data_IF_775830451906
#
_entry.id   IF_775830451906
#
_cell.length_a   1.000
_cell.length_b   1.000
_cell.length_c   1.000
_cell.angle_alpha   90.00
_cell.angle_beta   90.00
_cell.angle_gamma   90.00
#
_symmetry.space_group_name_H-M   'P 1'
#
loop_
_entity.id
_entity.type
_entity.pdbx_description
1 polymer ?
#
# COMPACT_ATOMS: atom_id res chain seq x y z
N UNK A 1 2.22 -40.47 49.18
CA UNK A 1 2.52 -38.69 49.28
C UNK A 1 2.28 -37.90 47.60
N UNK A 2 0.97 -38.11 47.38
CA UNK A 2 0.98 -36.97 46.19
C UNK A 2 0.93 -35.85 46.37
N UNK A 3 2.08 -35.43 45.13
CA UNK A 3 2.00 -33.75 44.96
C UNK A 3 1.05 -33.76 44.24
N UNK A 4 0.65 -32.30 44.31
CA UNK A 4 -0.45 -31.84 43.62
C UNK A 4 0.04 -30.86 41.97
N UNK A 5 -0.41 -31.23 40.65
CA UNK A 5 0.46 -30.80 39.73
C UNK A 5 -0.31 -29.09 39.77
N UNK A 6 0.04 -27.78 39.63
CA UNK A 6 -0.16 -27.06 39.39
C UNK A 6 -1.15 -26.54 38.05
N UNK A 7 -2.14 -26.22 38.04
CA UNK A 7 -3.34 -25.69 36.77
C UNK A 7 -2.52 -24.62 36.33
N UNK A 8 -2.51 -24.95 35.35
CA UNK A 8 -1.93 -23.65 34.39
C UNK A 8 -3.36 -22.80 33.69
N UNK A 9 -3.57 -22.09 34.65
CA UNK A 9 -4.85 -21.40 34.04
C UNK A 9 -4.82 -19.91 33.89
N UNK A 10 -4.52 -19.49 32.78
CA UNK A 10 -4.49 -17.99 31.97
C UNK A 10 -3.31 -17.74 31.45
N UNK A 11 -4.29 -17.83 29.59
CA UNK A 11 -3.48 -16.77 28.59
C UNK A 11 -4.29 -17.13 27.40
N UNK A 12 -5.46 -16.47 27.74
CA UNK A 12 -6.06 -16.38 26.24
C UNK A 12 -7.53 -15.32 26.05
N UNK A 13 -6.90 -14.61 26.82
CA UNK A 13 -7.51 -12.82 26.82
C UNK A 13 -6.72 -11.74 26.11
N UNK A 14 -5.51 -11.95 26.10
CA UNK A 14 -4.64 -11.04 25.43
C UNK A 14 -4.65 -11.19 23.46
N UNK A 15 -5.34 -11.79 22.83
CA UNK A 15 -5.39 -11.39 21.40
C UNK A 15 -6.45 -10.30 20.55
N UNK A 16 -7.46 -10.30 21.09
CA UNK A 16 -7.93 -9.49 21.07
C UNK A 16 -8.19 -7.78 20.81
N UNK A 17 -7.04 -7.22 22.41
CA UNK A 17 -6.89 -6.26 22.65
C UNK A 17 -5.97 -5.73 21.75
N UNK A 18 -4.94 -6.15 21.27
CA UNK A 18 -3.47 -6.10 21.09
C UNK A 18 -4.35 -5.25 19.46
N UNK A 19 -4.50 -5.38 18.49
CA UNK A 19 -5.14 -5.12 17.36
C UNK A 19 -5.92 -3.39 17.68
N UNK A 20 -6.41 -3.44 18.48
CA UNK A 20 -7.52 -2.55 18.95
C UNK A 20 -6.46 -1.37 19.80
N UNK A 21 -5.66 -1.36 20.35
CA UNK A 21 -4.50 -0.76 20.84
C UNK A 21 -3.56 -0.26 19.95
N UNK A 22 -2.98 -1.14 19.09
CA UNK A 22 -2.08 -0.80 17.86
C UNK A 22 -3.18 0.69 16.69
N UNK A 23 -4.26 0.42 16.70
CA UNK A 23 -5.19 1.00 16.23
C UNK A 23 -5.39 2.77 16.57
N UNK A 24 -5.00 2.65 18.14
CA UNK A 24 -5.36 3.83 19.04
C UNK A 24 -4.01 4.68 19.12
N UNK A 25 -2.86 4.24 18.99
CA UNK A 25 -1.06 4.33 18.97
C UNK A 25 -1.14 4.89 17.90
N UNK A 26 -1.54 4.51 16.49
CA UNK A 26 -1.07 4.86 15.11
C UNK A 26 0.60 3.93 14.76
N UNK A 27 0.72 3.60 13.56
CA UNK A 27 1.56 3.17 12.83
C UNK A 27 2.75 3.59 13.37
N UNK A 28 3.31 4.78 13.16
CA UNK A 28 4.41 5.48 13.07
C UNK A 28 4.94 5.49 14.85
N UNK A 29 3.94 5.23 15.92
CA UNK A 29 4.78 4.95 16.99
C UNK A 29 4.82 3.86 17.77
N UNK A 30 4.50 3.02 17.18
CA UNK A 30 4.67 1.30 17.52
C UNK A 30 6.09 0.61 16.67
N UNK A 31 6.30 1.26 15.63
CA UNK A 31 7.25 -0.07 14.95
C UNK A 31 8.19 1.27 15.10
N UNK A 32 9.69 1.89 15.92
CA UNK A 32 10.95 2.18 15.84
C UNK A 32 11.40 1.40 15.04
N UNK A 33 11.50 1.48 13.25
CA UNK A 33 12.24 0.06 12.83
C UNK A 33 13.84 1.28 12.85
N UNK A 34 14.60 0.42 13.42
CA UNK A 34 16.07 0.44 13.42
C UNK A 34 16.29 0.22 12.17
N UNK A 35 15.96 -0.69 11.36
CA UNK A 35 16.30 -1.31 10.23
C UNK A 35 16.31 0.44 8.97
N UNK A 36 15.39 0.90 9.33
CA UNK A 36 15.33 2.26 8.61
C UNK A 36 16.36 3.06 8.33
N UNK A 37 17.43 3.30 9.28
CA UNK A 37 18.53 3.59 9.76
C UNK A 37 19.71 3.29 8.85
N UNK A 38 19.52 1.82 8.46
CA UNK A 38 20.58 1.07 7.52
C UNK A 38 20.11 0.60 6.48
N UNK A 39 19.73 1.53 5.75
CA UNK A 39 19.15 1.36 4.07
C UNK A 39 20.20 0.63 3.83
N UNK A 40 20.54 -0.53 3.12
CA UNK A 40 21.40 -0.63 2.47
C UNK A 40 22.20 0.48 1.36
N UNK A 41 23.29 1.51 1.24
CA UNK A 41 23.66 2.33 0.29
C UNK A 41 24.31 1.55 -1.20
N UNK A 42 23.33 1.06 -2.30
CA UNK A 42 23.59 1.20 -3.63
C UNK A 42 25.42 1.25 -3.92
N UNK A 43 25.46 2.74 -3.65
CA UNK A 43 26.99 2.90 -3.76
C UNK A 43 28.40 2.06 -2.94
N UNK A 44 28.06 1.51 -1.92
CA UNK A 44 28.69 0.57 -1.59
C UNK A 44 28.76 -0.87 -1.88
N UNK A 45 30.00 -1.56 -1.95
CA UNK A 45 30.20 -2.92 -2.55
C UNK A 45 29.37 -3.89 -1.98
N UNK A 46 29.73 -3.74 -0.56
CA UNK A 46 29.07 -4.62 0.50
C UNK A 46 27.44 -4.76 0.73
N UNK A 47 26.80 -2.86 0.74
CA UNK A 47 25.52 -3.18 0.33
C UNK A 47 25.00 -3.53 -0.78
N UNK A 48 25.54 -3.32 -1.84
CA UNK A 48 25.10 -4.05 -3.26
C UNK A 48 24.92 -5.41 -3.41
N UNK A 49 25.86 -6.28 -2.55
CA UNK A 49 26.04 -7.56 -2.24
C UNK A 49 24.56 -7.97 -1.52
N UNK A 50 24.14 -7.38 -0.43
CA UNK A 50 23.25 -7.51 -0.17
C UNK A 50 21.69 -7.46 -0.70
N UNK A 51 21.68 -6.38 -1.31
CA UNK A 51 20.68 -6.03 -2.14
C UNK A 51 20.67 -7.63 -3.11
N UNK A 52 21.66 -7.90 -3.67
CA UNK A 52 21.61 -9.29 -4.62
C UNK A 52 21.45 -10.45 -4.35
N UNK A 53 21.43 -10.54 -2.55
CA UNK A 53 20.91 -11.56 -2.09
C UNK A 53 19.85 -11.80 -2.25
N UNK A 54 19.41 -12.66 -3.20
CA UNK A 54 18.16 -13.62 -4.16
C UNK A 54 17.38 -13.71 -2.46
N UNK A 55 16.29 -13.13 -2.79
CA UNK A 55 14.97 -13.67 -1.87
C UNK A 55 14.58 -14.55 -2.19
N UNK A 56 14.44 -15.64 -1.55
CA UNK A 56 14.01 -16.99 -1.76
C UNK A 56 12.80 -17.13 -2.47
N UNK A 57 12.33 -17.15 -3.33
CA UNK A 57 11.16 -17.21 -4.36
C UNK A 57 10.93 -19.05 -4.95
N UNK A 58 10.14 -19.69 -3.92
CA UNK A 58 9.46 -20.60 -4.29
C UNK A 58 8.44 -21.05 -5.77
N UNK A 59 7.96 -19.86 -6.43
CA UNK A 59 7.71 -19.84 -7.52
C UNK A 59 8.28 -19.22 -8.35
N UNK A 60 9.24 -19.50 -8.32
CA UNK A 60 10.07 -18.19 -9.36
C UNK A 60 10.13 -18.90 -10.71
N UNK A 61 9.57 -20.00 -11.42
CA UNK A 61 9.28 -20.71 -12.16
C UNK A 61 7.60 -19.82 -13.11
N UNK A 62 7.08 -19.78 -12.37
CA UNK A 62 5.15 -19.01 -12.00
C UNK A 62 5.51 -17.60 -12.47
N UNK A 63 6.25 -16.94 -11.90
CA UNK A 63 6.56 -15.48 -11.50
C UNK A 63 7.51 -15.39 -12.64
N UNK A 64 8.59 -16.17 -13.18
CA UNK A 64 9.11 -16.08 -14.60
C UNK A 64 7.90 -16.27 -15.63
N UNK A 65 7.44 -17.05 -15.64
CA UNK A 65 6.11 -17.21 -17.01
C UNK A 65 5.19 -16.13 -16.87
N UNK A 66 4.79 -15.50 -15.56
CA UNK A 66 4.01 -14.41 -15.06
C UNK A 66 4.60 -13.36 -16.25
N UNK A 67 5.62 -12.99 -15.57
CA UNK A 67 6.94 -11.97 -16.22
C UNK A 67 6.76 -12.00 -17.60
N UNK A 68 6.96 -12.75 -18.51
CA UNK A 68 7.26 -13.22 -19.75
C UNK A 68 5.52 -12.83 -20.66
N UNK A 69 4.72 -13.26 -19.97
CA UNK A 69 3.06 -12.58 -20.17
C UNK A 69 3.00 -11.34 -20.19
N UNK A 70 3.52 -10.73 -19.36
CA UNK A 70 3.12 -9.24 -19.35
C UNK A 70 4.43 -8.66 -19.95
N UNK A 71 5.52 -8.61 -20.17
CA UNK A 71 6.16 -7.83 -21.45
C UNK A 71 5.38 -8.31 -22.75
N UNK A 72 4.92 -9.53 -23.28
CA UNK A 72 4.04 -9.75 -24.49
C UNK A 72 2.67 -8.50 -24.01
N UNK A 73 2.89 -8.60 -23.30
CA UNK A 73 1.09 -7.93 -22.92
C UNK A 73 1.03 -6.46 -23.12
N UNK A 74 2.27 -6.06 -22.09
CA UNK A 74 2.43 -4.60 -22.43
C UNK A 74 3.44 -4.27 -23.67
N UNK A 75 3.86 -4.69 -24.78
CA UNK A 75 4.37 -4.59 -26.15
C UNK A 75 3.68 -4.38 -26.81
N UNK A 76 2.58 -5.40 -26.71
CA UNK A 76 1.57 -5.58 -28.22
C UNK A 76 -0.15 -5.12 -27.52
N UNK A 77 -0.19 -4.77 -26.19
CA UNK A 77 -1.29 -4.48 -25.69
C UNK A 77 -1.42 -3.07 -25.57
N UNK A 78 -0.27 -2.86 -24.05
CA UNK A 78 -0.87 -1.65 -22.97
C UNK A 78 0.06 -0.46 -23.81
N UNK A 79 1.30 -0.84 -24.41
CA UNK A 79 1.90 0.26 -25.38
C UNK A 79 1.00 1.06 -26.17
N UNK A 80 0.56 0.43 -27.67
CA UNK A 80 -0.27 0.82 -28.11
C UNK A 80 -1.61 1.77 -28.04
N UNK A 81 -2.48 0.67 -26.87
CA UNK A 81 -3.34 1.65 -25.93
C UNK A 81 -3.14 2.78 -25.17
N UNK A 82 -1.81 2.76 -24.95
CA UNK A 82 -1.63 3.91 -24.09
C UNK A 82 -0.89 5.39 -24.89
N UNK A 83 -0.53 4.65 -26.07
CA UNK A 83 -0.22 5.53 -27.16
C UNK A 83 -1.33 6.84 -28.00
N UNK A 84 -2.07 5.31 -28.02
CA UNK A 84 -3.57 5.63 -28.72
C UNK A 84 -4.71 6.86 -27.50
N UNK A 85 -4.33 6.57 -26.55
CA UNK A 85 -5.23 7.38 -25.87
C UNK A 85 -4.62 8.40 -25.39
N UNK A 86 -3.06 8.55 -25.12
CA UNK A 86 -2.16 9.88 -25.27
C UNK A 86 -2.30 10.76 -26.01
N UNK A 87 -2.66 10.08 -27.67
CA UNK A 87 -2.82 11.35 -28.56
C UNK A 87 -4.54 11.70 -29.00
N UNK A 88 -5.22 10.90 -28.32
CA UNK A 88 -6.51 11.07 -28.48
C UNK A 88 -6.87 12.04 -27.37
N UNK A 89 -6.32 11.73 -26.10
CA UNK A 89 -7.06 12.88 -24.96
C UNK A 89 -6.08 13.84 -24.53
N UNK A 90 -6.33 14.82 -24.44
CA UNK A 90 -5.03 16.17 -24.15
C UNK A 90 -5.00 16.07 -22.73
N UNK A 91 -3.50 16.30 -22.51
CA UNK A 91 -3.41 16.26 -21.11
C UNK A 91 -4.21 16.64 -19.83
N UNK A 92 -4.72 17.56 -20.04
CA UNK A 92 -5.55 18.29 -19.22
C UNK A 92 -6.43 17.48 -18.63
N UNK A 93 -7.38 16.98 -19.74
CA UNK A 93 -8.21 15.62 -19.24
C UNK A 93 -7.81 14.77 -18.85
N UNK A 94 -6.48 13.96 -19.54
CA UNK A 94 -6.02 12.81 -18.67
C UNK A 94 -5.93 13.30 -17.18
N UNK A 95 -5.29 14.42 -17.12
CA UNK A 95 -5.08 14.65 -15.46
C UNK A 95 -6.29 14.74 -14.95
N UNK A 96 -7.47 15.39 -15.09
CA UNK A 96 -8.41 15.40 -14.86
C UNK A 96 -9.04 13.94 -14.62
N UNK A 97 -8.77 12.58 -15.16
CA UNK A 97 -9.55 11.65 -15.34
C UNK A 97 -8.65 11.14 -13.72
N UNK A 98 -7.38 11.22 -14.05
CA UNK A 98 -6.79 11.08 -13.04
C UNK A 98 -6.83 11.77 -11.41
N UNK A 99 -7.25 12.67 -11.32
CA UNK A 99 -7.84 13.28 -9.86
C UNK A 99 -8.94 13.10 -9.76
N UNK A 100 -10.03 12.53 -10.53
CA UNK A 100 -11.27 12.23 -10.57
C UNK A 100 -11.06 10.12 -9.80
N UNK A 101 -10.49 9.80 -10.45
CA UNK A 101 -10.14 8.32 -10.13
C UNK A 101 -9.68 8.62 -8.20
N UNK A 102 -8.14 9.56 -8.30
CA UNK A 102 -7.92 9.57 -6.10
C UNK A 102 -8.57 9.50 -5.70
N UNK A 103 -9.87 11.05 -6.41
CA UNK A 103 -10.94 11.33 -5.17
C UNK A 103 -11.93 10.37 -5.14
N UNK A 104 -12.18 9.39 -5.78
CA UNK A 104 -13.11 7.96 -5.44
C UNK A 104 -12.59 6.97 -4.84
N UNK A 105 -11.13 7.07 -4.75
CA UNK A 105 -10.66 6.18 -3.99
C UNK A 105 -9.96 6.74 -2.68
N UNK A 106 -11.04 7.56 -2.07
CA UNK A 106 -10.79 8.66 -0.71
C UNK A 106 -11.43 7.66 0.63
N UNK A 107 -12.91 7.29 0.17
CA UNK A 107 -13.26 6.05 1.02
C UNK A 107 -12.05 5.39 1.72
N UNK A 108 -11.22 4.40 0.57
CA UNK A 108 -10.24 3.17 1.25
C UNK A 108 -9.05 3.83 1.92
N UNK A 109 -8.62 5.37 1.46
CA UNK A 109 -7.81 6.23 2.27
C UNK A 109 -8.03 6.15 3.59
N UNK A 110 -9.32 6.57 3.91
CA UNK A 110 -9.68 7.05 5.03
C UNK A 110 -9.87 5.93 5.69
N UNK A 111 -10.78 4.81 5.37
CA UNK A 111 -10.43 3.46 5.86
C UNK A 111 -8.99 3.13 6.80
N UNK A 112 -8.15 3.34 5.72
CA UNK A 112 -6.62 2.76 5.55
C UNK A 112 -5.74 3.67 7.06
N UNK A 113 -5.84 4.82 6.76
CA UNK A 113 -5.94 5.82 7.82
C UNK A 113 -6.41 5.50 9.19
N UNK A 114 -7.53 5.47 9.02
CA UNK A 114 -8.18 5.00 10.65
C UNK A 114 -8.16 4.02 11.32
N UNK A 115 -7.37 3.23 10.46
CA UNK A 115 -7.27 1.56 10.94
C UNK A 115 -5.86 1.60 11.31
N UNK A 116 -5.12 2.45 10.81
CA UNK A 116 -3.70 2.78 11.52
C UNK A 116 -3.70 3.76 12.32
N UNK A 117 -4.60 4.33 12.94
CA UNK A 117 -4.58 5.45 13.98
C UNK A 117 -4.60 6.43 13.57
N UNK A 118 -4.05 6.77 12.67
CA UNK A 118 -3.30 8.14 11.78
C UNK A 118 -4.78 9.20 11.58
N UNK A 119 -5.13 9.72 13.09
CA UNK A 119 -6.60 10.34 12.57
C UNK A 119 -6.20 11.50 12.20
N UNK A 120 -4.76 12.55 12.30
CA UNK A 120 -4.39 13.78 11.47
C UNK A 120 -4.22 13.37 10.06
N UNK A 121 -3.86 12.24 9.65
CA UNK A 121 -4.18 11.99 7.82
C UNK A 121 -5.50 12.10 7.42
N UNK A 122 -6.30 10.92 8.21
CA UNK A 122 -7.52 10.85 8.44
C UNK A 122 -8.71 11.83 8.05
N UNK A 123 -8.30 13.32 8.66
CA UNK A 123 -8.80 14.44 8.74
C UNK A 123 -8.42 15.52 7.57
N UNK A 124 -7.26 15.54 7.20
CA UNK A 124 -6.38 15.85 6.21
C UNK A 124 -7.31 15.30 4.58
N UNK A 125 -7.32 14.00 4.32
CA UNK A 125 -7.81 13.26 3.48
C UNK A 125 -9.00 13.46 2.94
N UNK A 126 -9.73 13.84 4.44
CA UNK A 126 -11.80 14.02 4.45
C UNK A 126 -11.48 15.63 3.69
N UNK A 127 -10.92 16.66 4.27
CA UNK A 127 -10.93 17.85 3.58
C UNK A 127 -10.23 17.88 2.29
N UNK A 128 -9.41 17.14 1.85
CA UNK A 128 -8.94 16.96 0.11
C UNK A 128 -10.06 16.57 -0.43
N UNK A 129 -10.94 15.17 -0.14
CA UNK A 129 -12.00 15.06 -0.74
C UNK A 129 -12.89 16.10 -0.88
N UNK A 130 -13.41 16.59 0.33
CA UNK A 130 -14.23 17.83 0.37
C UNK A 130 -14.03 18.98 -0.76
N UNK A 131 -12.87 19.86 -0.18
CA UNK A 131 -12.07 20.75 -1.30
C UNK A 131 -12.59 20.15 -2.67
N UNK A 132 -11.69 18.74 -3.56
CA UNK A 132 -11.52 18.22 -4.64
C UNK A 132 -13.05 18.06 -5.41
N UNK A 133 -14.09 17.67 -4.43
CA UNK A 133 -15.14 17.64 -4.97
C UNK A 133 -15.87 18.71 -5.07
N UNK A 134 -16.00 20.00 -4.41
CA UNK A 134 -17.05 20.90 -4.36
C UNK A 134 -15.89 22.02 -5.34
N UNK A 135 -15.07 22.32 -5.11
CA UNK A 135 -14.29 23.02 -6.09
C UNK A 135 -13.56 22.74 -7.00
N UNK A 136 -13.30 21.08 -7.14
CA UNK A 136 -12.81 20.54 -8.59
C UNK A 136 -13.59 19.92 -9.23
N UNK A 137 -14.81 20.40 -9.01
CA UNK A 137 -15.99 19.60 -9.80
C UNK A 137 -15.62 17.81 -9.68
N UNK A 138 -16.21 17.40 -9.05
CA UNK A 138 -16.55 16.08 -8.27
C UNK A 138 -14.93 15.78 -8.41
N UNK A 139 -13.77 16.40 -8.36
CA UNK A 139 -12.26 15.69 -8.20
C UNK A 139 -11.47 15.86 -9.39
N UNK A 140 -12.25 16.69 -10.39
CA UNK A 140 -11.51 16.86 -11.80
C UNK A 140 -10.66 17.38 -11.66
N UNK A 141 -10.56 18.38 -10.87
CA UNK A 141 -9.44 19.53 -10.73
C UNK A 141 -8.67 18.76 -9.57
N UNK A 142 -8.01 19.42 -9.21
CA UNK A 142 -7.50 19.59 -7.58
C UNK A 142 -7.08 20.71 -6.96
N UNK A 143 -8.16 21.03 -6.56
CA UNK A 143 -7.25 22.63 -5.73
C UNK A 143 -7.29 22.54 -4.72
N UNK A 144 -7.26 21.11 -3.50
CA UNK A 144 -6.74 20.90 -2.65
C UNK A 144 -5.06 20.80 -2.59
N UNK A 145 -4.45 20.43 -3.72
CA UNK A 145 -3.05 20.54 -3.67
C UNK A 145 -2.89 21.94 -4.43
N UNK A 146 -3.22 22.35 -5.12
CA UNK A 146 -2.89 23.78 -6.22
C UNK A 146 -3.05 24.56 -5.50
N UNK A 147 -4.07 25.07 -4.67
CA UNK A 147 -5.00 26.01 -4.00
C UNK A 147 -4.38 26.29 -2.46
N UNK A 148 -4.29 24.95 -1.59
CA UNK A 148 -4.57 25.23 -0.39
C UNK A 148 -3.35 23.66 -0.25
N UNK A 149 -2.29 24.06 -0.80
CA UNK A 149 -0.91 22.99 -0.62
C UNK A 149 -1.33 21.98 0.42
N UNK A 150 -2.83 21.41 0.54
CA UNK A 150 -3.18 19.88 1.19
C UNK A 150 -2.36 18.65 -0.10
N UNK A 151 -1.29 18.21 0.63
CA UNK A 151 -1.00 17.00 -0.09
C UNK A 151 -1.67 15.81 0.26
N UNK A 152 -1.87 14.64 -0.51
CA UNK A 152 -2.56 13.57 -0.39
C UNK A 152 -1.45 12.82 0.61
N UNK A 153 -2.09 11.88 1.12
CA UNK A 153 -2.10 10.73 2.21
C UNK A 153 -2.27 9.42 1.56
N UNK A 154 -1.19 9.32 1.00
CA UNK A 154 -1.36 7.75 0.01
C UNK A 154 -1.15 6.53 1.01
N UNK A 155 -1.89 6.63 1.68
CA UNK A 155 -2.29 5.48 3.02
C UNK A 155 -3.40 3.63 2.15
N UNK A 156 -3.04 3.01 2.16
CA UNK A 156 -3.37 1.63 1.65
C UNK A 156 -3.97 0.43 2.75
N UNK A 157 -4.86 -0.67 2.42
CA UNK A 157 -5.01 -1.66 3.03
C UNK A 157 -3.62 -2.53 3.22
N UNK A 158 -2.63 -2.42 2.24
CA UNK A 158 -1.31 -3.13 1.91
C UNK A 158 -0.44 -2.72 3.26
N UNK A 159 -0.57 -1.32 3.55
CA UNK A 159 -0.09 -0.64 4.37
C UNK A 159 -0.28 -0.93 6.03
N UNK A 160 -1.55 -1.24 5.87
CA UNK A 160 -2.09 -1.12 7.43
C UNK A 160 -2.07 -2.81 7.90
N UNK A 161 -2.22 -3.46 7.07
CA UNK A 161 -1.95 -4.86 7.48
C UNK A 161 -0.06 -5.27 7.89
N UNK A 162 0.41 -4.42 7.41
CA UNK A 162 1.96 -4.17 7.49
C UNK A 162 1.94 -4.12 8.95
N UNK A 163 1.48 -2.34 9.38
CA UNK A 163 1.38 -1.78 10.74
C UNK A 163 1.09 -3.23 11.71
N UNK A 164 -0.21 -4.18 11.47
CA UNK A 164 -0.66 -4.75 12.12
C UNK A 164 0.55 -5.96 12.04
N UNK A 165 1.36 -5.88 11.45
CA UNK A 165 2.21 -6.88 11.75
C UNK A 165 2.53 -8.04 10.49
N UNK A 166 1.97 -7.96 9.95
CA UNK A 166 1.87 -9.18 8.50
C UNK A 166 2.95 -8.63 7.59
N UNK A 167 4.12 -9.64 7.57
CA UNK A 167 5.10 -9.57 6.79
C UNK A 167 5.27 -10.04 5.68
N UNK A 168 4.94 -9.92 4.91
CA UNK A 168 5.17 -10.77 3.22
C UNK A 168 6.17 -11.58 3.60
N UNK A 169 5.60 -12.96 2.84
CA UNK A 169 6.07 -13.63 3.08
C UNK A 169 6.60 -14.37 1.72
N UNK A 170 5.89 -14.38 0.77
CA UNK A 170 5.80 -14.77 -0.53
C UNK A 170 5.97 -13.99 -1.85
N UNK A 171 6.83 -13.84 -2.45
CA UNK A 171 6.88 -13.16 -4.04
C UNK A 171 6.02 -14.16 -4.94
N UNK A 172 4.88 -12.97 -5.77
CA UNK A 172 4.50 -13.11 -6.54
C UNK A 172 4.05 -12.36 -7.51
N UNK A 173 4.54 -12.83 -8.56
CA UNK A 173 4.08 -11.39 -10.04
C UNK A 173 2.75 -11.98 -10.47
N UNK A 174 1.95 -11.11 -10.66
CA UNK A 174 1.08 -11.36 -11.05
C UNK A 174 0.23 -10.59 -12.81
N UNK A 175 0.30 -11.25 -13.97
CA UNK A 175 -0.26 -10.53 -14.98
C UNK A 175 -1.12 -9.15 -15.21
N UNK A 176 -0.19 -8.07 -15.74
CA UNK A 176 -1.48 -6.72 -15.54
C UNK A 176 -1.12 -5.99 -13.82
N UNK A 177 -0.71 -6.71 -13.18
CA UNK A 177 -0.54 -6.34 -11.83
C UNK A 177 1.11 -6.27 -11.40
N UNK A 178 1.78 -6.68 -11.77
CA UNK A 178 3.15 -6.80 -11.62
C UNK A 178 3.31 -7.28 -10.23
N UNK A 179 4.52 -6.97 -9.78
CA UNK A 179 5.08 -7.82 -8.72
C UNK A 179 4.53 -7.54 -6.90
N UNK A 180 4.11 -8.71 -6.56
CA UNK A 180 3.14 -8.19 -5.59
C UNK A 180 3.89 -9.37 -4.48
N UNK A 181 3.03 -9.22 -3.64
CA UNK A 181 2.77 -10.22 -2.11
C UNK A 181 1.47 -10.76 -1.81
N UNK A 182 1.45 -11.74 -1.34
CA UNK A 182 0.13 -12.14 -0.84
C UNK A 182 -0.77 -11.25 0.13
N UNK A 183 0.43 -9.97 0.74
CA UNK A 183 -0.53 -9.44 1.62
C UNK A 183 -1.27 -7.83 0.47
N UNK A 184 -0.09 -8.12 0.17
CA UNK A 184 -1.08 -6.75 -0.78
C UNK A 184 -1.83 -7.45 -1.93
N UNK A 185 -1.75 -8.45 -2.30
CA UNK A 185 -2.64 -9.30 -3.74
C UNK A 185 -4.69 -9.02 -2.17
N UNK A 186 -4.45 -9.48 -1.46
CA UNK A 186 -5.50 -9.17 -0.15
C UNK A 186 -6.00 -7.49 -0.22
N UNK A 187 -5.17 -6.96 -0.35
CA UNK A 187 -5.23 -5.32 -0.03
C UNK A 187 -5.86 -4.57 -1.10
N UNK A 188 -5.46 -5.48 -2.07
CA UNK A 188 -5.64 -4.66 -3.81
C UNK A 188 -7.17 -4.76 -4.14
N UNK A 189 -7.08 -6.28 -3.75
CA UNK A 189 -9.30 -6.90 -3.84
C UNK A 189 -9.68 -6.06 -2.86
N UNK A 190 -9.08 -4.91 -1.72
CA UNK A 190 -9.76 -4.14 -0.80
C UNK A 190 -9.90 -3.20 -1.20
N UNK A 191 -8.95 -2.22 -2.52
CA UNK A 191 -8.48 -0.86 -2.60
C UNK A 191 -9.18 -0.48 -3.59
N UNK A 192 -10.07 -1.75 -4.77
CA UNK A 192 -10.55 -1.24 -5.51
C UNK A 192 -11.95 -1.59 -5.83
#
# INVERSE_FOLDING_TARGET
MMTPLPLAFGIKVHLSILPLLIAATGCASFLPDPALETLPDPSHPEDAALMLQSTPDPLEPLNRFNFAVDEVLFDYAMEPASRGYRKVLPSRARTGIRNFGHNIAYPVRLTSNLLQGEWANAGTETKRFLINTIEGVLGFGDPATKKYQIFLADEDIGQTFGCWGWQPSLYLHIPIFGASSERDLISEAGDV
#
